data_IF_059568301459
#
_entry.id   IF_059568301459
#
_cell.length_a   1.000
_cell.length_b   1.000
_cell.length_c   1.000
_cell.angle_alpha   90.00
_cell.angle_beta   90.00
_cell.angle_gamma   90.00
#
_symmetry.space_group_name_H-M   'P 1'
#
loop_
_entity.id
_entity.type
_entity.pdbx_description
1 polymer ?
#
# COMPACT_ATOMS: atom_id res chain seq x y z
N UNK A 1 15.50 -3.66 -9.65
CA UNK A 1 16.32 -3.01 -8.30
C UNK A 1 14.70 -1.56 -8.29
N UNK A 2 14.47 -1.55 -7.68
CA UNK A 2 13.62 -0.20 -6.99
C UNK A 2 14.32 1.10 -6.98
N UNK A 3 13.79 1.26 -7.73
CA UNK A 3 14.18 3.24 -7.91
C UNK A 3 13.48 4.57 -7.32
N UNK A 4 12.58 4.32 -7.40
CA UNK A 4 11.20 5.17 -6.60
C UNK A 4 10.39 4.05 -5.88
N UNK A 5 10.22 4.36 -4.11
CA UNK A 5 9.19 3.88 -3.86
C UNK A 5 8.05 4.92 -3.10
N UNK A 6 7.01 5.32 -3.35
CA UNK A 6 5.79 5.99 -2.51
C UNK A 6 4.93 5.23 -2.15
N UNK A 7 5.45 5.80 -0.33
CA UNK A 7 4.02 5.14 0.76
C UNK A 7 3.25 6.30 0.91
N UNK A 8 1.94 5.96 0.97
CA UNK A 8 0.77 6.41 1.04
C UNK A 8 -0.47 5.47 1.69
N UNK A 9 -0.84 6.08 2.73
CA UNK A 9 -0.91 7.54 3.04
C UNK A 9 0.87 7.04 4.51
N UNK A 10 1.48 7.99 4.22
CA UNK A 10 2.90 7.91 4.84
C UNK A 10 2.96 7.61 6.10
N UNK A 11 1.56 8.23 7.14
CA UNK A 11 1.13 8.16 8.63
C UNK A 11 2.50 8.38 9.58
N UNK A 12 2.79 7.30 10.18
CA UNK A 12 4.13 7.29 11.22
C UNK A 12 4.71 6.32 10.28
N UNK A 13 4.80 6.02 9.18
CA UNK A 13 5.87 4.78 8.47
C UNK A 13 7.44 4.95 9.04
N UNK A 14 8.01 4.39 9.37
CA UNK A 14 9.63 4.70 9.61
C UNK A 14 10.14 4.02 8.44
N UNK A 15 9.66 3.06 7.11
CA UNK A 15 10.19 2.44 6.57
C UNK A 15 11.39 2.65 5.45
N UNK A 16 11.50 4.59 5.67
CA UNK A 16 12.32 4.89 4.80
C UNK A 16 13.53 5.06 5.61
N UNK A 17 13.61 4.90 7.29
CA UNK A 17 14.65 5.14 8.54
C UNK A 17 15.20 3.86 8.78
N UNK A 18 14.64 2.55 8.28
CA UNK A 18 15.05 1.41 8.34
C UNK A 18 15.18 0.77 8.08
N UNK A 19 14.61 0.37 6.79
CA UNK A 19 14.63 -1.05 5.65
C UNK A 19 16.22 -0.51 4.90
N UNK A 20 16.89 -1.58 4.99
CA UNK A 20 17.97 -1.46 3.87
C UNK A 20 18.14 -1.57 2.47
N UNK A 21 16.70 -2.42 2.46
CA UNK A 21 16.47 -2.50 0.39
C UNK A 21 15.81 -1.10 0.01
N UNK A 22 15.63 0.14 0.93
CA UNK A 22 15.70 1.60 0.08
C UNK A 22 16.72 2.16 0.24
N UNK A 23 17.93 1.51 0.42
CA UNK A 23 18.93 2.38 0.19
C UNK A 23 19.58 3.05 -1.00
N UNK A 24 19.44 2.48 -1.96
CA UNK A 24 19.12 2.80 -3.19
C UNK A 24 18.25 3.84 -4.00
N UNK A 25 17.12 3.84 -3.78
CA UNK A 25 15.45 4.40 -3.63
C UNK A 25 15.64 5.71 -3.11
N UNK A 26 14.83 6.09 -3.98
CA UNK A 26 14.28 7.75 -3.82
C UNK A 26 12.94 7.29 -3.23
N UNK A 27 12.79 7.65 -2.05
CA UNK A 27 11.37 7.67 -1.17
C UNK A 27 10.64 8.74 -0.99
N UNK A 28 9.38 8.76 -1.48
CA UNK A 28 8.29 9.94 -1.34
C UNK A 28 7.28 8.89 -0.50
N UNK A 29 6.72 10.01 0.38
CA UNK A 29 5.80 10.21 1.67
C UNK A 29 4.85 11.09 1.23
N UNK A 30 3.72 10.30 1.26
CA UNK A 30 2.50 11.27 0.75
C UNK A 30 1.29 11.14 1.67
N UNK A 31 1.03 12.23 2.41
CA UNK A 31 -0.08 12.17 3.54
C UNK A 31 -0.42 13.77 3.21
N UNK A 32 -1.70 14.14 4.49
CA UNK A 32 -1.79 15.53 4.79
C UNK A 32 -0.61 16.13 5.50
N UNK A 33 -0.84 17.57 5.01
CA UNK A 33 0.66 18.22 5.85
C UNK A 33 0.71 18.27 7.43
N UNK A 34 -0.26 17.95 8.07
CA UNK A 34 -0.35 18.08 9.45
C UNK A 34 0.13 16.95 10.25
N UNK A 35 -0.25 15.40 9.90
CA UNK A 35 0.81 14.26 9.56
C UNK A 35 1.88 14.52 9.11
N UNK A 36 2.46 15.07 8.22
CA UNK A 36 3.94 15.01 7.98
C UNK A 36 4.72 15.88 8.47
N UNK A 37 3.98 16.90 8.94
CA UNK A 37 4.28 17.91 10.29
C UNK A 37 4.82 17.38 11.29
N UNK A 38 3.85 16.45 11.68
CA UNK A 38 3.73 15.52 13.05
C UNK A 38 5.28 14.88 12.93
N UNK A 39 5.43 14.19 12.62
CA UNK A 39 6.31 12.84 11.88
C UNK A 39 7.90 13.53 11.89
N UNK A 40 7.77 14.63 11.13
CA UNK A 40 8.72 15.44 11.28
C UNK A 40 9.70 15.97 12.51
N UNK A 41 8.58 16.51 12.90
CA UNK A 41 8.45 16.65 14.70
C UNK A 41 9.06 15.68 15.42
N UNK A 42 8.77 14.72 15.52
CA UNK A 42 8.65 13.65 16.55
C UNK A 42 10.25 12.85 16.16
N UNK A 43 10.80 12.82 14.37
CA UNK A 43 11.83 12.65 14.36
C UNK A 43 12.99 13.54 14.63
N UNK A 44 12.55 14.67 14.75
CA UNK A 44 13.81 15.46 15.01
C UNK A 44 13.92 15.78 16.40
N UNK A 45 12.95 15.46 16.99
CA UNK A 45 13.33 15.29 18.49
C UNK A 45 13.80 14.25 18.79
N UNK A 46 13.40 12.81 18.42
CA UNK A 46 14.46 12.09 18.15
C UNK A 46 16.08 12.12 17.96
N UNK A 47 16.33 12.49 16.66
CA UNK A 47 17.44 12.82 16.38
C UNK A 47 18.39 13.51 17.30
N UNK A 48 17.53 14.37 17.89
CA UNK A 48 17.98 15.54 18.98
C UNK A 48 18.04 14.96 20.75
N UNK A 49 17.79 13.87 21.11
CA UNK A 49 17.30 13.27 21.71
C UNK A 49 19.17 13.02 22.44
N UNK A 50 19.24 13.35 23.96
CA UNK A 50 20.95 13.13 24.54
C UNK A 50 20.59 11.61 24.55
N UNK A 51 19.64 10.32 24.38
CA UNK A 51 20.29 9.27 24.07
C UNK A 51 20.85 8.19 23.02
N UNK A 52 22.04 8.14 23.38
CA UNK A 52 23.39 7.87 23.00
C UNK A 52 23.27 6.67 21.31
N UNK A 53 22.22 5.89 22.36
CA UNK A 53 22.23 4.31 21.42
C UNK A 53 21.40 4.85 20.31
N UNK A 54 20.47 5.28 19.31
CA UNK A 54 20.09 5.41 18.22
C UNK A 54 19.53 6.83 17.77
N UNK A 55 20.16 7.33 17.25
CA UNK A 55 19.88 8.67 16.22
C UNK A 55 19.05 8.49 15.13
N UNK A 56 17.64 8.01 14.51
CA UNK A 56 17.05 7.65 13.36
C UNK A 56 18.24 8.65 12.27
N UNK A 57 18.83 8.13 11.46
CA UNK A 57 19.01 8.41 10.24
C UNK A 57 18.45 8.08 9.01
N UNK A 58 18.20 8.88 8.01
CA UNK A 58 17.02 8.25 6.87
C UNK A 58 18.57 7.22 5.74
N UNK A 59 17.59 5.98 6.08
CA UNK A 59 18.03 4.40 4.93
C UNK A 59 18.21 4.76 4.10
N UNK A 60 16.98 4.85 3.51
CA UNK A 60 16.85 5.63 1.83
C UNK A 60 18.03 6.29 1.21
N UNK A 61 17.86 6.46 0.35
CA UNK A 61 18.89 7.38 -0.66
C UNK A 61 18.52 8.61 -0.48
N UNK A 62 17.24 8.79 -0.51
CA UNK A 62 16.55 10.18 -0.16
C UNK A 62 15.00 10.24 0.09
N UNK A 63 14.66 10.90 1.31
CA UNK A 63 13.36 10.90 1.06
C UNK A 63 12.63 12.35 0.91
N UNK A 64 11.80 12.57 0.03
CA UNK A 64 10.68 13.73 -0.06
C UNK A 64 9.28 13.80 0.57
N UNK A 65 8.97 14.63 1.33
CA UNK A 65 7.50 14.78 1.73
C UNK A 65 6.54 15.42 0.84
N UNK A 66 5.33 14.81 0.67
CA UNK A 66 4.55 15.23 -0.40
C UNK A 66 2.89 15.47 0.31
N UNK A 67 2.57 17.13 0.24
CA UNK A 67 1.64 16.83 1.50
C UNK A 67 0.56 17.15 0.10
N UNK A 68 -0.10 16.20 0.16
CA UNK A 68 -1.38 15.68 -0.96
C UNK A 68 -2.55 14.65 0.06
N UNK A 69 -3.92 15.10 -0.43
CA UNK A 69 -4.70 14.36 -0.08
C UNK A 69 -5.13 13.39 -1.20
N UNK A 70 -5.18 11.97 -1.12
CA UNK A 70 -5.57 10.77 -2.32
C UNK A 70 -6.93 10.94 -2.53
N UNK A 71 -8.08 11.68 -1.95
CA UNK A 71 -9.29 12.09 -2.34
C UNK A 71 -9.23 13.41 -3.11
N UNK A 72 -8.48 14.07 -3.47
CA UNK A 72 -8.14 15.83 -4.23
C UNK A 72 -7.58 15.21 -5.66
N UNK A 73 -8.06 15.41 -6.64
CA UNK A 73 -7.68 15.24 -7.94
C UNK A 73 -5.85 15.85 -8.61
N UNK A 74 -5.59 16.59 -7.66
CA UNK A 74 -4.32 17.19 -8.27
C UNK A 74 -2.73 16.48 -6.75
N UNK A 75 -3.67 15.07 -6.67
CA UNK A 75 -2.51 14.34 -5.96
C UNK A 75 -1.11 14.46 -6.51
N UNK A 76 -1.40 13.83 -7.86
CA UNK A 76 -0.54 13.19 -8.84
C UNK A 76 0.25 14.50 -9.65
N UNK A 77 -0.22 15.80 -9.84
CA UNK A 77 0.81 16.85 -9.91
C UNK A 77 1.39 17.40 -9.24
N UNK A 78 1.24 17.13 -7.59
CA UNK A 78 1.79 17.52 -6.73
C UNK A 78 3.42 16.54 -6.35
N UNK A 79 3.13 15.26 -6.63
CA UNK A 79 4.08 14.25 -6.72
C UNK A 79 5.45 14.91 -7.85
N UNK A 80 4.32 15.00 -9.30
CA UNK A 80 5.19 15.53 -10.21
C UNK A 80 6.20 16.61 -9.95
N UNK A 81 5.57 18.04 -9.49
CA UNK A 81 6.29 18.60 -8.66
C UNK A 81 7.40 18.75 -7.99
N UNK A 82 7.35 17.96 -6.98
CA UNK A 82 8.41 17.07 -5.87
C UNK A 82 9.50 15.90 -6.96
N UNK A 83 9.54 16.04 -8.10
CA UNK A 83 10.37 15.66 -8.44
C UNK A 83 10.19 13.57 -9.22
N UNK A 84 8.62 13.38 -8.86
CA UNK A 84 8.38 11.92 -9.15
C UNK A 84 8.59 11.62 -10.99
N UNK A 85 9.05 11.03 -11.17
CA UNK A 85 9.50 10.36 -12.56
C UNK A 85 8.96 9.62 -13.25
N UNK A 86 7.52 9.77 -14.16
CA UNK A 86 6.89 7.96 -14.51
C UNK A 86 7.40 7.12 -15.23
N UNK A 87 9.17 7.08 -15.40
CA UNK A 87 9.67 6.05 -16.52
C UNK A 87 10.41 4.93 -15.54
N UNK A 88 10.30 5.64 -13.92
CA UNK A 88 11.65 4.69 -13.42
C UNK A 88 10.58 3.39 -12.61
N UNK A 89 11.29 2.74 -12.60
CA UNK A 89 11.03 1.44 -11.78
C UNK A 89 10.41 2.20 -10.45
N UNK A 90 9.22 1.59 -10.17
CA UNK A 90 8.38 2.16 -9.06
C UNK A 90 7.79 0.99 -7.86
N UNK A 91 7.82 1.12 -6.74
CA UNK A 91 6.81 0.46 -5.99
C UNK A 91 6.00 1.32 -5.48
N UNK A 92 4.76 1.41 -5.31
CA UNK A 92 3.77 1.55 -4.57
C UNK A 92 3.22 1.06 -3.32
N UNK A 93 3.34 1.47 -2.07
CA UNK A 93 2.76 0.99 -1.29
C UNK A 93 1.54 1.87 -0.27
N UNK A 94 0.53 1.27 -0.60
CA UNK A 94 -1.01 1.94 -0.55
C UNK A 94 -1.26 0.74 0.97
N UNK A 95 -1.13 0.86 1.95
CA UNK A 95 -0.99 0.39 3.39
C UNK A 95 -2.49 1.30 4.25
N UNK A 96 -3.76 0.96 4.31
CA UNK A 96 -4.50 1.49 5.59
C UNK A 96 -5.28 2.43 4.95
N UNK A 97 -5.35 2.61 3.64
CA UNK A 97 -6.37 3.87 2.73
C UNK A 97 -7.29 3.77 1.56
N UNK A 98 -7.14 2.37 0.81
CA UNK A 98 -8.44 2.08 0.00
C UNK A 98 -9.78 2.39 0.30
N UNK A 99 -10.17 1.43 1.70
CA UNK A 99 -10.80 1.48 2.38
C UNK A 99 -11.91 2.28 3.24
N UNK A 100 -10.94 4.00 2.92
CA UNK A 100 -11.29 5.35 3.50
C UNK A 100 -11.72 6.00 2.33
N UNK A 101 -11.33 5.81 1.18
CA UNK A 101 -11.49 6.02 0.09
C UNK A 101 -13.24 5.75 -0.45
N UNK A 102 -13.59 6.82 -1.43
CA UNK A 102 -15.13 6.83 -2.28
C UNK A 102 -14.60 5.62 -3.48
N UNK A 103 -15.47 4.16 -3.68
CA UNK A 103 -15.24 3.55 -4.86
C UNK A 103 -14.83 4.66 -6.14
N UNK A 104 -14.86 5.30 -6.63
CA UNK A 104 -14.72 6.17 -7.84
C UNK A 104 -13.06 6.76 -7.89
N UNK A 105 -12.63 7.04 -5.99
CA UNK A 105 -11.39 7.66 -5.80
C UNK A 105 -10.54 6.58 -6.03
N UNK A 106 -10.60 5.22 -5.13
CA UNK A 106 -10.06 4.37 -4.78
C UNK A 106 -9.58 3.77 -6.57
N UNK A 107 -10.49 3.28 -6.94
CA UNK A 107 -10.19 2.93 -8.89
C UNK A 107 -9.71 3.77 -9.61
N UNK A 108 -9.87 5.12 -9.29
CA UNK A 108 -8.78 5.86 -10.23
C UNK A 108 -7.49 5.83 -9.83
N UNK A 109 -7.43 5.85 -8.21
CA UNK A 109 -5.78 5.61 -7.79
C UNK A 109 -5.27 4.38 -8.48
N UNK A 110 -6.02 3.22 -8.67
CA UNK A 110 -5.43 1.96 -8.42
C UNK A 110 -5.52 2.00 -10.61
N UNK A 111 -6.20 3.04 -11.05
CA UNK A 111 -6.09 2.54 -12.50
C UNK A 111 -4.79 3.85 -12.69
N UNK A 112 -4.55 4.94 -11.84
CA UNK A 112 -3.20 5.70 -12.33
C UNK A 112 -2.08 4.73 -12.27
N UNK A 113 -2.13 3.79 -11.10
CA UNK A 113 -0.73 3.14 -10.87
C UNK A 113 -0.66 2.09 -12.02
N UNK A 114 -1.87 1.36 -12.47
CA UNK A 114 -1.96 0.59 -13.48
C UNK A 114 -1.34 0.99 -14.62
N UNK A 115 -1.87 2.24 -14.99
CA UNK A 115 -1.62 2.91 -16.21
C UNK A 115 0.23 3.06 -16.31
N UNK A 116 0.59 2.96 -15.07
CA UNK A 116 2.06 2.92 -15.16
C UNK A 116 3.43 2.18 -15.80
N UNK A 117 2.03 0.55 -15.78
CA UNK A 117 2.64 -0.39 -16.05
C UNK A 117 2.94 -0.87 -17.51
N UNK A 118 2.67 0.29 -18.27
CA UNK A 118 2.49 0.31 -19.57
C UNK A 118 3.71 1.42 -20.02
N UNK A 119 4.51 2.31 -18.98
CA UNK A 119 5.81 2.87 -19.11
C UNK A 119 6.97 2.54 -18.53
N UNK A 120 6.70 1.45 -17.26
CA UNK A 120 8.03 1.05 -16.19
C UNK A 120 7.58 -0.34 -15.84
N UNK A 121 8.31 -0.69 -15.18
CA UNK A 121 8.36 -2.13 -13.69
C UNK A 121 7.38 -1.25 -12.73
N UNK A 122 6.36 -1.72 -12.51
CA UNK A 122 5.65 -1.49 -11.39
C UNK A 122 5.01 -1.91 -10.75
N UNK A 123 5.07 -1.42 -9.48
CA UNK A 123 4.76 -3.19 -7.86
C UNK A 123 3.58 -2.29 -7.17
N UNK A 124 2.75 -2.72 -7.16
CA UNK A 124 1.83 -2.19 -5.93
C UNK A 124 1.66 -3.40 -4.72
N UNK A 125 2.24 -2.49 -3.35
CA UNK A 125 1.93 -3.04 -2.49
C UNK A 125 0.10 -2.64 -1.30
N UNK A 126 -0.88 -3.43 -1.57
CA UNK A 126 -1.85 -2.55 -0.83
C UNK A 126 -2.85 -3.71 0.12
N UNK A 127 -3.47 -3.02 1.19
CA UNK A 127 -4.58 -3.82 1.59
C UNK A 127 -5.49 -3.84 1.47
N UNK A 128 -6.65 -4.97 1.01
CA UNK A 128 -7.61 -4.98 0.59
C UNK A 128 -8.70 -5.40 1.87
N UNK A 129 -10.29 -4.73 1.72
CA UNK A 129 -10.43 -5.59 2.92
C UNK A 129 -12.51 -5.94 1.74
N UNK A 130 -12.65 -7.06 2.24
CA UNK A 130 -14.19 -7.05 1.07
C UNK A 130 -15.33 -6.57 2.25
N UNK A 131 -16.19 -6.86 2.20
CA UNK A 131 -17.36 -6.08 2.10
C UNK A 131 -18.28 -6.65 3.85
N UNK A 132 -17.74 -8.00 3.94
CA UNK A 132 -18.41 -7.98 5.83
C UNK A 132 -16.74 -7.70 6.64
N UNK A 133 -15.80 -7.70 6.15
CA UNK A 133 -14.69 -6.79 7.21
C UNK A 133 -14.83 -5.38 7.17
N UNK A 134 -15.56 -4.73 5.97
CA UNK A 134 -16.09 -3.14 6.51
C UNK A 134 -16.90 -3.07 7.75
N UNK A 135 -17.78 -4.34 7.65
CA UNK A 135 -19.08 -4.02 9.12
C UNK A 135 -18.74 -4.29 10.14
N UNK A 136 -17.72 -4.44 10.66
CA UNK A 136 -16.95 -5.17 12.11
C UNK A 136 -16.34 -3.87 12.21
N UNK A 137 -16.31 -2.78 12.19
CA UNK A 137 -15.97 -1.35 12.82
C UNK A 137 -17.35 -0.24 12.57
N UNK A 138 -17.49 0.22 13.84
CA UNK A 138 -18.11 1.61 13.55
C UNK A 138 -17.12 2.46 12.71
N UNK A 139 -16.48 2.59 12.21
CA UNK A 139 -15.64 2.98 11.28
C UNK A 139 -16.40 3.49 9.79
N UNK A 140 -16.34 4.39 9.28
CA UNK A 140 -16.88 4.60 7.79
C UNK A 140 -16.23 4.17 7.23
N UNK A 141 -15.94 2.75 6.26
CA UNK A 141 -15.36 2.80 4.86
C UNK A 141 -16.21 2.54 3.93
N UNK A 142 -15.75 3.71 3.06
CA UNK A 142 -16.55 3.75 1.88
C UNK A 142 -16.09 3.27 0.77
N UNK A 143 -15.02 1.98 0.53
CA UNK A 143 -14.59 1.03 -0.20
C UNK A 143 -14.40 0.11 -0.26
N UNK A 144 -14.95 -1.23 -0.36
CA UNK A 144 -14.16 -2.94 -0.21
C UNK A 144 -13.94 -3.06 -1.80
N UNK A 145 -13.57 -4.03 -1.89
CA UNK A 145 -12.87 -5.46 -2.65
C UNK A 145 -13.52 -6.10 -2.33
N UNK A 146 -14.07 -7.87 -2.81
CA UNK A 146 -14.17 -9.24 -2.65
C UNK A 146 -13.76 -9.50 -3.92
N UNK A 147 -13.12 -9.25 -4.28
CA UNK A 147 -12.37 -10.05 -5.90
C UNK A 147 -11.07 -8.90 -6.50
N UNK A 148 -9.90 -8.37 -5.72
CA UNK A 148 -8.92 -8.08 -5.98
C UNK A 148 -8.28 -8.49 -7.10
N UNK A 149 -7.75 -9.98 -6.82
CA UNK A 149 -7.65 -10.63 -8.33
C UNK A 149 -8.28 -10.34 -9.65
N UNK A 150 -9.66 -10.09 -9.90
CA UNK A 150 -10.23 -9.92 -10.90
C UNK A 150 -10.17 -8.51 -11.14
N UNK A 151 -10.08 -7.79 -10.23
CA UNK A 151 -10.23 -5.82 -10.38
C UNK A 151 -8.79 -5.31 -10.81
N UNK A 152 -7.77 -6.33 -10.39
CA UNK A 152 -6.21 -5.83 -10.77
C UNK A 152 -6.22 -5.49 -12.44
N UNK A 153 -6.45 -7.17 -12.48
CA UNK A 153 -5.97 -7.33 -13.99
C UNK A 153 -6.90 -6.96 -14.95
N UNK A 154 -7.92 -6.40 -14.75
CA UNK A 154 -9.19 -5.77 -15.69
C UNK A 154 -8.39 -3.97 -15.70
N UNK A 155 -7.50 -3.33 -14.28
CA UNK A 155 -7.16 -2.02 -14.80
C UNK A 155 -5.83 -2.12 -15.61
N UNK A 156 -5.07 -3.11 -15.89
CA UNK A 156 -3.97 -3.56 -16.13
C UNK A 156 -2.30 -4.37 -15.93
N UNK A 157 -2.73 -4.61 -14.75
CA UNK A 157 -1.72 -5.90 -13.75
C UNK A 157 -2.05 -6.75 -14.63
N UNK A 158 -0.69 -7.40 -14.83
CA UNK A 158 -0.39 -8.79 -15.73
C UNK A 158 -0.21 -10.28 -14.41
N UNK A 159 0.43 -9.22 -13.47
CA UNK A 159 0.45 -10.27 -12.27
C UNK A 159 -0.26 -9.56 -11.09
N UNK A 160 -0.91 -10.70 -10.03
CA UNK A 160 -1.46 -10.78 -9.18
C UNK A 160 -1.05 -11.27 -7.73
N UNK A 161 -0.65 -11.44 -6.64
CA UNK A 161 -1.07 -12.35 -6.10
C UNK A 161 -1.38 -11.80 -4.50
N UNK A 162 -2.32 -12.98 -3.85
CA UNK A 162 -3.34 -12.17 -3.18
C UNK A 162 -2.56 -12.96 -1.87
N UNK A 163 -2.50 -12.98 -0.39
CA UNK A 163 -2.51 -13.63 0.86
C UNK A 163 -3.62 -13.05 1.86
N UNK A 164 -4.14 -13.61 3.03
CA UNK A 164 -4.55 -13.65 3.87
C UNK A 164 -4.05 -13.56 5.21
N UNK A 165 -4.42 -12.59 6.29
CA UNK A 165 -3.76 -13.33 7.70
C UNK A 165 -4.23 -14.89 7.92
N UNK A 166 -3.35 -15.54 8.33
CA UNK A 166 -3.25 -17.36 8.41
C UNK A 166 -2.91 -17.68 7.21
N UNK A 167 -2.89 -17.68 6.32
CA UNK A 167 -1.80 -18.20 5.08
C UNK A 167 -0.34 -18.30 5.80
N UNK A 168 0.13 -19.61 5.01
CA UNK A 168 1.71 -19.54 5.37
C UNK A 168 2.47 -18.55 4.89
N UNK A 169 2.04 -17.79 4.19
CA UNK A 169 3.04 -16.74 4.07
C UNK A 169 2.57 -15.18 4.71
N UNK A 170 1.61 -15.42 5.62
CA UNK A 170 0.83 -14.73 6.55
C UNK A 170 0.80 -14.32 7.35
N UNK A 171 1.29 -15.52 8.21
CA UNK A 171 1.10 -16.27 9.76
C UNK A 171 2.34 -15.63 10.35
N UNK A 172 3.12 -15.82 10.17
CA UNK A 172 4.62 -15.59 11.19
C UNK A 172 4.66 -16.10 12.38
N UNK A 173 3.54 -17.36 12.56
CA UNK A 173 3.06 -17.86 14.26
C UNK A 173 3.01 -16.90 15.03
N UNK A 174 2.48 -15.79 14.73
CA UNK A 174 1.27 -14.61 15.55
C UNK A 174 0.34 -14.83 16.13
N UNK A 175 -0.45 -16.14 15.36
CA UNK A 175 -1.92 -16.50 15.58
C UNK A 175 -1.99 -17.54 16.36
N UNK A 176 -1.03 -17.78 17.31
CA UNK A 176 -1.50 -18.84 18.42
C UNK A 176 -2.24 -17.83 19.59
N UNK A 177 -2.22 -17.07 19.36
CA UNK A 177 -2.75 -16.36 20.78
C UNK A 177 -4.30 -15.99 21.05
N UNK A 178 -5.15 -16.72 21.56
CA UNK A 178 -6.67 -16.73 21.66
C UNK A 178 -7.26 -15.23 21.51
N UNK A 179 -6.76 -14.43 22.60
CA UNK A 179 -7.36 -13.51 22.68
C UNK A 179 -7.07 -12.28 21.38
N UNK A 180 -6.49 -13.01 20.52
CA UNK A 180 -5.95 -12.09 19.32
C UNK A 180 -7.24 -11.78 18.63
N UNK A 181 -7.16 -10.50 18.20
CA UNK A 181 -8.55 -9.80 17.40
C UNK A 181 -8.86 -10.70 16.00
N UNK A 182 -7.43 -11.22 15.70
CA UNK A 182 -7.53 -11.57 13.83
C UNK A 182 -8.23 -13.06 14.24
N UNK A 183 -8.11 -13.54 15.76
CA UNK A 183 -9.29 -14.87 15.98
C UNK A 183 -11.01 -14.62 15.23
N UNK A 184 -11.23 -13.27 16.21
CA UNK A 184 -12.28 -12.88 16.04
C UNK A 184 -12.70 -12.36 14.58
N UNK A 185 -11.58 -11.82 13.73
CA UNK A 185 -11.49 -11.67 12.10
C UNK A 185 -11.26 -12.68 11.39
N UNK A 186 -11.25 -14.07 12.03
CA UNK A 186 -11.34 -15.57 11.43
C UNK A 186 -12.27 -16.17 12.10
N UNK A 187 -13.16 -16.05 13.23
CA UNK A 187 -14.28 -16.53 13.49
C UNK A 187 -15.89 -15.87 12.65
N UNK A 188 -15.68 -14.99 11.51
CA UNK A 188 -16.66 -14.41 10.70
C UNK A 188 -16.63 -15.60 9.73
N UNK A 189 -18.11 -15.77 9.39
CA UNK A 189 -18.29 -16.06 8.05
C UNK A 189 -17.50 -15.37 7.07
N UNK A 190 -16.50 -16.09 6.17
CA UNK A 190 -15.95 -15.57 5.05
C UNK A 190 -16.48 -14.94 4.12
N UNK A 191 -17.45 -15.30 3.80
CA UNK A 191 -18.44 -14.22 2.85
C UNK A 191 -20.08 -14.91 2.71
N UNK A 192 -20.99 -14.56 2.64
CA UNK A 192 -22.49 -14.51 2.11
C UNK A 192 -21.63 -15.40 0.65
N UNK A 193 -21.04 -15.05 0.08
CA UNK A 193 -20.70 -15.14 -1.77
C UNK A 193 -19.58 -16.17 -1.49
N UNK A 194 -19.08 -16.49 -2.85
CA UNK A 194 -18.01 -17.87 -2.93
C UNK A 194 -17.69 -17.54 -4.19
N UNK A 195 -16.26 -17.15 -4.34
CA UNK A 195 -15.44 -17.23 -5.64
C UNK A 195 -16.55 -18.02 -6.82
N UNK A 196 -16.46 -17.42 -8.31
CA UNK A 196 -17.50 -18.11 -8.78
C UNK A 196 -16.75 -19.27 -9.45
N UNK A 197 -15.21 -19.29 -9.75
CA UNK A 197 -14.40 -20.25 -10.43
C UNK A 197 -14.28 -21.75 -9.59
N UNK A 198 -14.59 -21.40 -8.40
CA UNK A 198 -13.67 -22.43 -7.73
C UNK A 198 -14.38 -22.85 -6.45
N UNK A 199 -15.47 -22.09 -5.44
CA UNK A 199 -16.72 -22.23 -4.37
C UNK A 199 -15.86 -21.79 -3.23
N UNK A 200 -14.86 -21.38 -3.49
CA UNK A 200 -13.84 -21.01 -2.13
C UNK A 200 -14.66 -19.57 -1.49
N UNK A 201 -14.39 -19.81 0.18
CA UNK A 201 -14.77 -18.77 0.88
C UNK A 201 -14.19 -17.35 0.73
N UNK A 202 -14.62 -15.74 0.40
CA UNK A 202 -12.98 -14.98 0.55
C UNK A 202 -12.29 -14.65 1.42
N UNK A 203 -11.61 -14.10 1.44
CA UNK A 203 -10.17 -13.45 2.03
C UNK A 203 -11.15 -12.34 3.20
N UNK A 204 -10.47 -11.61 4.16
CA UNK A 204 -11.24 -10.63 4.38
C UNK A 204 -10.45 -9.44 4.74
N UNK A 205 -9.32 -9.50 4.98
CA UNK A 205 -8.39 -8.23 4.47
C UNK A 205 -6.99 -9.75 3.82
N UNK A 206 -7.14 -9.04 2.60
CA UNK A 206 -5.93 -9.03 1.55
C UNK A 206 -4.75 -8.05 1.70
N UNK A 207 -3.55 -9.12 2.02
CA UNK A 207 -2.60 -8.52 1.95
C UNK A 207 -2.09 -8.68 -0.03
N UNK A 208 -1.87 -7.94 -0.56
CA UNK A 208 -1.67 -7.76 -2.16
C UNK A 208 -0.40 -7.65 -2.61
N UNK A 209 0.08 -8.35 -3.62
CA UNK A 209 1.11 -7.43 -4.29
C UNK A 209 0.44 -7.78 -5.87
N UNK A 210 0.50 -6.52 -6.60
CA UNK A 210 0.55 -6.68 -7.91
C UNK A 210 1.64 -6.02 -8.99
N UNK A 211 1.86 -6.25 -9.84
CA UNK A 211 2.66 -5.72 -10.91
C UNK A 211 2.33 -5.92 -12.24
N UNK A 212 3.21 -4.86 -13.19
CA UNK A 212 3.06 -5.17 -14.34
C UNK A 212 4.33 -4.38 -14.97
N UNK A 213 4.87 -4.65 -16.22
CA UNK A 213 6.16 -3.83 -17.04
C UNK A 213 5.68 -3.53 -18.38
N UNK A 214 5.79 -2.58 -19.08
CA UNK A 214 6.13 -2.73 -20.72
C UNK A 214 6.15 -3.75 -21.47
N UNK A 215 5.23 -4.03 -22.04
CA UNK A 215 5.24 -5.56 -23.08
C UNK A 215 6.80 -5.19 -24.04
N UNK A 216 7.97 -5.79 -23.61
CA UNK A 216 9.29 -6.30 -24.49
C UNK A 216 8.45 -6.91 -25.45
N UNK A 217 7.95 -6.02 -26.28
CA UNK A 217 8.10 -6.10 -28.27
C UNK A 217 9.49 -6.13 -28.33
N UNK A 218 10.15 -7.12 -28.25
CA UNK A 218 11.62 -7.63 -28.46
C UNK A 218 11.17 -7.32 -30.43
N UNK A 219 12.43 -6.89 -31.03
CA UNK A 219 12.32 -6.06 -32.33
C UNK A 219 12.91 -7.21 -32.93
N UNK A 220 11.45 -8.06 -33.62
CA UNK A 220 12.46 -8.65 -34.78
C UNK A 220 12.40 -7.69 -36.23
#
# INVERSE_FOLDING_TARGET
MIEECYIIPAGMDARSYRLSCLKDSTVFEVDFPEVLHAKATIIDAAVNSKDEHHHPTTTAKSLTRVPADLAEDDWLEKLQISGFEPNKCTVWILEGILYYLSHSHAVKVLQIIADKCNLTNTVLLADFMNKQATMLSSSTFRFYCDWPDQLLPSLGFSEVKLSQIGDPDANFGLLQDPLNLFNKLRGLPRSVQTHPDDGTPCGRLYLLRASGSPDNQTSS
#
